data_IF_606415240462
#
_entry.id   IF_606415240462
#
_cell.length_a   1.000
_cell.length_b   1.000
_cell.length_c   1.000
_cell.angle_alpha   90.00
_cell.angle_beta   90.00
_cell.angle_gamma   90.00
#
_symmetry.space_group_name_H-M   'P 1'
#
loop_
_entity.id
_entity.type
_entity.pdbx_description
1 polymer ?
#
# COMPACT_ATOMS: atom_id res chain seq x y z
N UNK A 1 2.48 26.91 3.71
CA UNK A 1 2.03 26.42 2.74
C UNK A 1 0.73 26.04 2.92
N UNK A 2 0.69 24.65 3.44
CA UNK A 2 -0.50 23.57 3.39
C UNK A 2 -1.75 24.71 4.20
N UNK A 3 -1.25 25.36 5.41
CA UNK A 3 -2.48 26.33 6.09
C UNK A 3 -2.62 27.01 5.47
N UNK A 4 -1.53 27.92 4.87
CA UNK A 4 -2.02 29.12 4.00
C UNK A 4 -3.47 28.66 2.46
N UNK A 5 -2.85 27.32 1.81
CA UNK A 5 -4.52 26.84 1.63
C UNK A 5 -5.64 26.62 1.87
N UNK A 6 -5.44 25.85 3.10
CA UNK A 6 -6.22 25.74 3.89
C UNK A 6 -7.61 27.37 4.13
N UNK A 7 -6.53 28.41 4.57
CA UNK A 7 -7.26 29.18 5.18
C UNK A 7 -7.97 29.78 3.59
N UNK A 8 -7.22 29.58 2.63
CA UNK A 8 -8.04 30.16 0.92
C UNK A 8 -9.02 29.32 0.85
N UNK A 9 -9.26 28.27 1.32
CA UNK A 9 -10.93 27.60 1.15
C UNK A 9 -10.32 26.45 0.03
N UNK A 10 -9.06 26.14 -0.51
CA UNK A 10 -8.40 25.08 -1.30
C UNK A 10 -8.25 23.82 -0.59
N UNK A 11 -8.62 22.68 -1.18
CA UNK A 11 -7.95 21.87 -1.00
C UNK A 11 -6.66 20.99 -2.27
N UNK A 12 -5.68 20.51 -1.49
CA UNK A 12 -4.40 19.75 -2.29
C UNK A 12 -4.50 18.52 -2.14
N UNK A 13 -4.51 18.07 -3.50
CA UNK A 13 -4.62 15.98 -3.66
C UNK A 13 -3.60 15.88 -4.80
N UNK A 14 -3.06 14.82 -4.50
CA UNK A 14 -2.20 14.23 -5.10
C UNK A 14 -2.81 13.50 -6.36
N UNK A 15 -1.93 13.37 -7.67
CA UNK A 15 -2.25 13.12 -9.09
C UNK A 15 -1.72 11.90 -8.80
N UNK A 16 -2.88 10.79 -9.48
CA UNK A 16 -2.35 9.23 -9.26
C UNK A 16 -1.40 8.83 -10.07
N UNK A 17 -0.92 9.63 -11.37
CA UNK A 17 0.33 8.73 -12.09
C UNK A 17 0.85 9.92 -12.65
N UNK A 18 0.23 11.32 -12.83
CA UNK A 18 1.37 12.35 -13.09
C UNK A 18 2.53 13.21 -12.11
N UNK A 19 2.77 12.51 -10.83
CA UNK A 19 3.82 12.71 -9.79
C UNK A 19 3.59 14.61 -9.72
N UNK A 20 2.75 14.74 -9.94
CA UNK A 20 2.02 16.22 -9.65
C UNK A 20 1.40 16.59 -8.60
N UNK A 21 0.30 17.91 -8.02
CA UNK A 21 -0.71 18.24 -7.54
C UNK A 21 -1.63 18.83 -8.09
N UNK A 22 -2.93 18.10 -7.51
CA UNK A 22 -4.08 19.00 -8.20
C UNK A 22 -4.79 20.39 -6.75
N UNK A 23 -4.96 21.04 -7.27
CA UNK A 23 -5.43 22.44 -6.24
C UNK A 23 -7.11 22.76 -6.96
N UNK A 24 -7.52 22.52 -5.88
CA UNK A 24 -9.13 22.76 -5.97
C UNK A 24 -9.63 23.74 -4.59
N UNK A 25 -11.17 24.20 -5.30
CA UNK A 25 -11.86 24.65 -4.02
C UNK A 25 -12.55 23.52 -3.09
N UNK A 26 -12.33 24.10 -1.88
CA UNK A 26 -13.19 22.75 -0.85
C UNK A 26 -14.76 22.57 -1.49
N UNK A 27 -15.51 23.14 -1.94
CA UNK A 27 -16.91 23.19 -2.75
C UNK A 27 -16.84 21.37 -3.58
N UNK A 28 -15.83 21.99 -4.38
CA UNK A 28 -15.78 20.86 -5.32
C UNK A 28 -14.61 19.72 -4.79
N UNK A 29 -13.89 19.48 -4.11
CA UNK A 29 -13.58 18.52 -3.06
C UNK A 29 -14.99 17.83 -2.57
N UNK A 30 -15.33 18.31 -1.91
CA UNK A 30 -16.31 18.08 -1.03
C UNK A 30 -17.82 17.24 -2.19
N UNK A 31 -18.07 17.47 -2.80
CA UNK A 31 -18.58 16.80 -4.21
C UNK A 31 -18.18 15.57 -5.24
N UNK A 32 -16.70 16.18 -5.34
CA UNK A 32 -16.00 14.85 -5.96
C UNK A 32 -15.85 13.58 -4.95
N UNK A 33 -15.67 13.99 -3.66
CA UNK A 33 -15.34 13.44 -2.77
C UNK A 33 -16.65 12.10 -2.28
N UNK A 34 -17.60 12.93 -2.47
CA UNK A 34 -19.01 12.23 -2.06
C UNK A 34 -19.49 11.07 -3.33
N UNK A 35 -18.92 11.70 -4.59
CA UNK A 35 -19.33 10.99 -5.79
C UNK A 35 -18.18 9.78 -5.88
N UNK A 36 -17.26 10.19 -5.29
CA UNK A 36 -16.46 9.09 -5.50
C UNK A 36 -16.60 7.89 -4.14
N UNK A 37 -17.27 8.51 -3.24
CA UNK A 37 -17.80 7.21 -2.11
C UNK A 37 -18.96 6.53 -2.61
N UNK A 38 -19.68 7.01 -2.95
CA UNK A 38 -21.12 6.18 -3.80
C UNK A 38 -21.19 5.26 -4.53
N UNK A 39 -19.92 5.56 -5.44
CA UNK A 39 -19.54 5.07 -6.78
C UNK A 39 -19.04 3.78 -6.17
N UNK A 40 -18.33 3.55 -4.52
CA UNK A 40 -16.88 2.87 -4.23
C UNK A 40 -17.82 1.79 -3.06
N UNK A 41 -18.53 2.80 -2.14
CA UNK A 41 -19.28 2.19 -1.09
C UNK A 41 -20.22 2.04 -1.26
N UNK A 42 -21.34 1.00 -0.30
CA UNK A 42 -22.84 1.13 0.18
C UNK A 42 -22.74 1.36 1.49
N UNK A 43 -23.86 2.41 1.59
CA UNK A 43 -24.11 2.54 3.09
C UNK A 43 -24.71 2.07 4.15
N UNK A 44 -23.85 1.51 5.29
CA UNK A 44 -24.45 0.29 6.09
C UNK A 44 -25.28 1.35 7.10
N UNK A 45 -26.06 0.37 7.30
CA UNK A 45 -27.28 1.44 8.40
C UNK A 45 -27.66 0.43 9.58
N UNK A 46 -27.47 1.02 10.72
CA UNK A 46 -27.89 0.30 12.00
C UNK A 46 -26.36 -0.52 12.31
N UNK A 47 -25.39 -0.27 12.18
CA UNK A 47 -23.83 -0.47 12.53
C UNK A 47 -23.31 0.13 13.16
N UNK A 48 -23.03 0.08 14.58
CA UNK A 48 -21.75 0.71 15.49
C UNK A 48 -20.44 -0.30 15.30
N UNK A 49 -19.68 1.15 14.63
CA UNK A 49 -18.50 0.55 14.82
C UNK A 49 -17.30 -0.14 16.10
N UNK A 50 -17.66 0.59 16.73
CA UNK A 50 -17.49 0.18 18.00
C UNK A 50 -17.92 -1.36 18.45
N UNK A 51 -18.89 -1.54 18.75
CA UNK A 51 -19.46 -2.21 18.97
C UNK A 51 -19.23 -3.98 18.16
N UNK A 52 -18.98 -3.39 16.54
CA UNK A 52 -18.07 -4.65 15.63
C UNK A 52 -16.62 -5.04 16.49
N UNK A 53 -15.92 -4.08 16.32
CA UNK A 53 -15.08 -4.03 17.19
C UNK A 53 -14.42 -5.04 18.17
N UNK A 54 -15.62 -4.61 19.54
CA UNK A 54 -16.23 -5.30 20.74
C UNK A 54 -16.62 -6.73 19.85
N UNK A 55 -17.11 -7.21 19.22
CA UNK A 55 -17.48 -8.61 18.92
C UNK A 55 -16.16 -9.19 18.22
N UNK A 56 -15.31 -8.53 17.52
CA UNK A 56 -14.08 -9.14 16.91
C UNK A 56 -12.90 -9.31 18.02
N UNK A 57 -13.16 -9.40 19.44
CA UNK A 57 -12.19 -9.03 20.65
C UNK A 57 -12.64 -10.12 21.16
N UNK A 58 -14.22 -10.11 21.58
CA UNK A 58 -14.73 -11.53 21.80
C UNK A 58 -14.66 -12.43 20.87
N UNK A 59 -14.44 -12.60 19.55
CA UNK A 59 -14.61 -13.74 18.86
C UNK A 59 -12.80 -14.01 18.94
N UNK A 60 -11.66 -13.19 18.91
CA UNK A 60 -10.38 -13.86 19.15
C UNK A 60 -10.29 -14.57 20.55
N UNK A 61 -11.27 -13.82 21.70
CA UNK A 61 -10.61 -14.42 23.03
C UNK A 61 -11.57 -16.08 23.47
N UNK A 62 -12.50 -16.25 22.38
CA UNK A 62 -13.14 -17.36 22.65
C UNK A 62 -12.43 -18.55 21.84
N UNK A 63 -11.69 -17.94 21.01
CA UNK A 63 -10.63 -18.76 20.10
C UNK A 63 -9.48 -18.52 20.95
N UNK A 64 -8.86 -18.27 22.02
CA UNK A 64 -7.72 -18.34 23.02
C UNK A 64 -6.52 -17.51 22.32
N UNK A 65 -6.80 -16.55 21.21
CA UNK A 65 -6.18 -15.66 20.48
C UNK A 65 -5.74 -14.59 21.15
N UNK A 66 -5.20 -14.70 22.81
CA UNK A 66 -5.43 -13.25 23.61
C UNK A 66 -4.30 -12.32 23.13
N UNK A 67 -3.06 -12.61 22.46
CA UNK A 67 -2.17 -11.48 21.70
C UNK A 67 -3.17 -10.99 20.70
N UNK A 68 -3.58 -11.52 19.53
CA UNK A 68 -4.10 -11.03 18.55
C UNK A 68 -5.47 -10.12 19.76
N UNK A 69 -6.56 -10.59 20.33
CA UNK A 69 -7.65 -9.93 21.19
C UNK A 69 -6.48 -8.50 22.16
N UNK A 70 -5.44 -8.20 22.27
CA UNK A 70 -4.91 -7.72 22.80
C UNK A 70 -4.69 -6.23 21.88
N UNK A 71 -3.86 -6.86 20.72
CA UNK A 71 -3.57 -5.77 19.74
C UNK A 71 -4.87 -5.15 18.99
N UNK A 72 -5.84 -6.04 19.12
CA UNK A 72 -7.02 -5.20 18.63
C UNK A 72 -8.00 -4.59 19.30
N UNK A 73 -7.76 -4.70 20.61
CA UNK A 73 -8.19 -3.65 21.71
C UNK A 73 -7.47 -2.69 21.64
N UNK A 74 -6.06 -2.53 21.44
CA UNK A 74 -5.28 -1.18 21.80
C UNK A 74 -5.65 -0.71 20.60
N UNK A 75 -5.95 -1.15 19.47
CA UNK A 75 -6.45 -0.49 17.87
C UNK A 75 -7.28 0.99 18.70
N UNK A 76 -6.59 1.96 18.06
CA UNK A 76 -7.89 3.78 18.16
C UNK A 76 -8.98 3.72 17.20
N UNK A 77 -8.78 3.31 16.19
CA UNK A 77 -9.24 3.04 15.09
C UNK A 77 -10.52 2.23 14.94
N UNK A 78 -11.83 2.44 14.70
CA UNK A 78 -12.55 1.33 14.47
C UNK A 78 -12.97 0.97 13.23
N UNK A 79 -12.51 2.12 12.00
CA UNK A 79 -13.27 2.08 11.13
C UNK A 79 -11.96 2.25 10.02
N UNK A 80 -12.17 1.81 8.68
CA UNK A 80 -10.98 2.33 7.34
C UNK A 80 -10.93 3.74 7.77
N UNK A 81 -10.42 4.54 6.91
CA UNK A 81 -10.41 5.42 6.39
C UNK A 81 -10.74 5.73 5.26
N UNK A 82 -11.05 6.49 4.57
CA UNK A 82 -11.31 7.22 3.45
C UNK A 82 -10.55 8.03 2.30
N UNK A 83 -9.25 8.21 1.62
CA UNK A 83 -8.93 9.51 1.02
C UNK A 83 -8.99 9.23 -0.60
N UNK A 84 -8.24 10.30 -1.34
CA UNK A 84 -8.65 10.22 -2.45
C UNK A 84 -6.82 10.91 -3.40
N UNK A 85 -7.04 10.29 -4.62
CA UNK A 85 -5.91 11.11 -5.56
C UNK A 85 -6.85 11.32 -6.48
N UNK A 86 -6.14 11.89 -7.01
CA UNK A 86 -6.91 12.59 -8.66
C UNK A 86 -6.67 12.05 -9.90
N UNK A 87 -7.33 11.81 -10.80
CA UNK A 87 -6.92 10.71 -11.85
C UNK A 87 -7.20 11.48 -13.18
N UNK A 88 -5.75 12.83 -13.27
CA UNK A 88 -5.88 13.80 -13.88
C UNK A 88 -5.65 13.17 -15.29
N UNK A 89 -4.89 12.25 -15.76
CA UNK A 89 -5.33 11.67 -17.10
C UNK A 89 -6.64 10.82 -18.29
N UNK A 90 -7.89 11.57 -17.12
CA UNK A 90 -9.33 11.08 -17.48
C UNK A 90 -9.73 12.59 -17.30
N UNK A 91 -11.00 12.07 -18.49
CA UNK A 91 -11.82 13.48 -18.57
C UNK A 91 -12.68 13.62 -17.39
N UNK A 92 -12.51 14.80 -16.81
CA UNK A 92 -13.16 15.69 -15.51
C UNK A 92 -12.43 15.60 -14.52
N UNK A 93 -11.28 14.61 -14.72
CA UNK A 93 -10.45 14.37 -13.41
C UNK A 93 -11.26 13.86 -12.26
N UNK A 94 -11.88 12.83 -12.19
CA UNK A 94 -12.60 11.95 -11.12
C UNK A 94 -11.57 11.45 -9.81
N UNK A 95 -12.20 11.26 -8.76
CA UNK A 95 -10.93 10.62 -7.96
C UNK A 95 -10.88 9.33 -7.40
N UNK A 96 -9.86 8.91 -7.49
CA UNK A 96 -9.72 7.36 -7.03
C UNK A 96 -9.91 7.39 -5.57
N UNK A 97 -10.36 6.47 -4.67
CA UNK A 97 -10.59 6.42 -4.01
C UNK A 97 -9.44 5.26 -3.07
N UNK A 98 -9.01 5.47 -2.32
CA UNK A 98 -8.26 4.83 -1.45
C UNK A 98 -8.18 5.09 0.10
N UNK A 99 -8.26 3.61 0.33
CA UNK A 99 -8.69 2.74 1.83
C UNK A 99 -7.30 2.72 2.74
N UNK A 100 -7.42 3.59 3.38
CA UNK A 100 -6.13 3.10 4.63
C UNK A 100 -6.91 2.42 6.14
N UNK A 101 -6.29 1.25 6.10
CA UNK A 101 -6.38 0.49 7.72
C UNK A 101 -5.58 0.55 8.49
N UNK A 102 -4.72 1.67 8.14
CA UNK A 102 -3.58 1.84 9.44
C UNK A 102 -4.34 2.46 10.85
N UNK A 103 -3.81 1.88 11.48
CA UNK A 103 -4.25 2.22 13.01
C UNK A 103 -5.79 0.99 13.71
N UNK A 104 -6.45 0.50 12.51
CA UNK A 104 -7.50 -0.49 12.77
C UNK A 104 -7.40 -1.52 12.99
N UNK A 105 -8.33 -2.08 13.57
CA UNK A 105 -8.49 -3.81 14.10
C UNK A 105 -8.53 -4.06 13.36
N UNK A 106 -9.02 -4.18 12.11
CA UNK A 106 -8.97 -5.14 10.61
C UNK A 106 -7.45 -5.37 9.95
N UNK A 107 -6.84 -4.03 10.16
CA UNK A 107 -5.49 -4.75 10.33
C UNK A 107 -4.73 -5.36 10.68
N UNK A 108 -5.26 -6.08 12.09
CA UNK A 108 -4.48 -6.65 13.02
C UNK A 108 -4.85 -8.33 12.87
N UNK A 109 -6.30 -8.49 12.71
CA UNK A 109 -6.87 -9.32 12.19
C UNK A 109 -6.92 -9.90 10.63
N UNK A 110 -6.21 -8.90 9.49
CA UNK A 110 -6.20 -9.43 8.30
C UNK A 110 -4.91 -9.86 7.92
N UNK A 111 -4.18 -9.37 8.80
CA UNK A 111 -2.33 -10.03 8.74
C UNK A 111 -2.25 -10.84 9.59
N UNK A 112 -3.26 -11.03 10.76
CA UNK A 112 -2.71 -12.84 11.28
C UNK A 112 -3.57 -13.58 10.77
N UNK A 113 -4.45 -13.20 9.57
CA UNK A 113 -5.37 -14.71 8.87
C UNK A 113 -4.11 -14.64 7.72
N UNK A 114 -3.62 -13.49 6.87
CA UNK A 114 -2.83 -13.55 5.88
C UNK A 114 -1.69 -14.63 6.06
N UNK A 115 -1.23 -13.95 7.41
CA UNK A 115 -0.03 -15.37 7.65
C UNK A 115 -0.41 -16.61 7.81
N UNK A 116 -1.31 -17.19 8.27
CA UNK A 116 -2.01 -18.34 7.71
C UNK A 116 -2.14 -18.97 6.75
N UNK A 117 -2.82 -18.09 5.66
CA UNK A 117 -3.24 -18.18 4.48
C UNK A 117 -1.56 -18.84 3.77
N UNK A 118 -0.67 -18.20 3.72
CA UNK A 118 1.05 -18.12 3.34
C UNK A 118 1.44 -19.81 4.13
N UNK A 119 0.78 -20.08 5.05
CA UNK A 119 1.57 -21.24 5.21
C UNK A 119 0.44 -22.69 4.37
N UNK A 120 -0.46 -22.13 3.82
CA UNK A 120 -1.20 -23.20 3.06
C UNK A 120 -0.18 -23.63 2.16
N UNK A 121 -0.01 -24.84 1.57
CA UNK A 121 0.75 -25.24 0.10
C UNK A 121 -0.35 -25.28 -0.97
N UNK A 122 -0.49 -24.36 -1.92
CA UNK A 122 -1.38 -24.30 -2.75
C UNK A 122 -0.92 -24.85 -3.68
N UNK A 123 -1.31 -26.06 -3.76
CA UNK A 123 -1.04 -26.77 -5.34
C UNK A 123 -1.47 -26.21 -6.45
N UNK A 124 -1.06 -25.28 -7.18
CA UNK A 124 -1.46 -24.14 -8.15
C UNK A 124 -0.81 -24.80 -9.03
N UNK A 125 -1.14 -25.19 -10.41
CA UNK A 125 -0.27 -25.91 -11.54
C UNK A 125 -0.18 -24.60 -12.44
N UNK A 126 -0.71 -23.29 -11.89
CA UNK A 126 -0.09 -22.24 -13.14
C UNK A 126 0.46 -21.22 -11.62
N UNK A 127 0.75 -21.62 -10.64
CA UNK A 127 1.49 -20.38 -9.95
C UNK A 127 2.91 -20.38 -10.35
N UNK A 128 2.97 -19.28 -11.08
CA UNK A 128 4.51 -18.39 -11.24
C UNK A 128 5.57 -17.99 -9.81
N UNK A 129 6.24 -18.86 -8.92
CA UNK A 129 6.59 -18.26 -8.43
C UNK A 129 8.16 -17.87 -8.74
N UNK A 130 8.36 -16.47 -8.34
CA UNK A 130 9.27 -15.76 -9.01
C UNK A 130 10.55 -16.48 -8.52
N UNK A 131 11.57 -16.74 -9.71
CA UNK A 131 13.14 -17.26 -9.00
C UNK A 131 13.88 -16.72 -8.09
N UNK A 132 13.91 -17.80 -7.22
CA UNK A 132 14.69 -17.30 -6.26
C UNK A 132 16.06 -16.28 -6.64
N UNK A 133 16.66 -15.41 -6.73
CA UNK A 133 18.06 -14.63 -6.73
C UNK A 133 18.85 -15.33 -5.93
N UNK A 134 19.19 -16.40 -5.63
CA UNK A 134 20.62 -16.74 -5.08
C UNK A 134 21.42 -15.45 -5.24
N UNK A 135 21.87 -15.11 -3.51
CA UNK A 135 22.58 -13.99 -3.93
C UNK A 135 24.26 -14.89 -4.04
N UNK A 136 24.85 -15.09 -4.87
CA UNK A 136 26.28 -15.87 -4.94
C UNK A 136 27.18 -14.91 -3.98
N UNK A 137 27.25 -14.33 -2.97
CA UNK A 137 28.17 -13.68 -1.95
C UNK A 137 28.64 -14.73 -0.68
N UNK A 138 28.02 -16.19 -0.74
CA UNK A 138 28.41 -16.55 0.38
C UNK A 138 29.26 -18.51 0.39
N UNK A 139 30.26 -18.32 -0.82
CA UNK A 139 30.86 -19.55 -1.39
C UNK A 139 32.27 -18.86 -1.35
N UNK A 140 33.07 -17.95 -0.78
CA UNK A 140 34.46 -18.30 -0.46
C UNK A 140 35.41 -17.25 0.40
N UNK A 141 35.19 -18.82 1.53
CA UNK A 141 35.93 -18.43 2.76
C UNK A 141 36.55 -19.75 2.85
N UNK A 142 37.36 -20.23 2.08
CA UNK A 142 38.71 -21.54 2.40
C UNK A 142 39.50 -20.59 1.35
N UNK A 143 41.05 -20.62 1.64
CA UNK A 143 42.16 -20.87 1.11
C UNK A 143 42.81 -19.41 1.32
N UNK A 144 43.22 -18.33 1.94
CA UNK A 144 44.95 -18.27 1.58
C UNK A 144 44.88 -16.81 2.38
N UNK A 145 46.16 -16.76 2.87
CA UNK A 145 47.10 -15.86 4.36
C UNK A 145 47.92 -15.15 2.73
N UNK A 146 48.13 -13.59 3.35
CA UNK A 146 48.74 -13.15 2.42
C UNK A 146 48.99 -11.22 2.59
N UNK A 147 48.89 -11.01 3.69
CA UNK A 147 49.42 -9.65 3.87
C UNK A 147 49.63 -8.45 2.80
N UNK A 148 48.92 -7.15 3.27
CA UNK A 148 49.52 -5.97 3.51
C UNK A 148 48.36 -5.05 2.53
N UNK A 149 48.52 -3.40 3.44
CA UNK A 149 47.88 -2.39 3.13
C UNK A 149 48.66 -1.25 2.40
N UNK A 150 48.20 -0.03 2.37
CA UNK A 150 46.85 0.36 2.31
C UNK A 150 46.42 1.50 0.61
N UNK A 151 45.63 1.96 0.39
CA UNK A 151 45.54 3.58 0.26
C UNK A 151 43.83 3.80 -0.05
N UNK A 152 43.73 4.61 -0.12
CA UNK A 152 42.44 5.41 -0.91
C UNK A 152 41.08 5.61 -1.35
N UNK A 153 40.27 6.38 -0.62
CA UNK A 153 38.57 6.16 -1.16
C UNK A 153 38.20 6.60 -2.39
N UNK A 154 37.28 6.12 -3.15
CA UNK A 154 36.83 6.23 -4.65
C UNK A 154 35.52 6.12 -4.90
N UNK A 155 34.60 6.89 -4.68
CA UNK A 155 33.14 6.76 -4.83
C UNK A 155 32.81 6.35 -6.06
N UNK A 156 32.29 5.75 -6.73
CA UNK A 156 31.42 5.54 -8.15
C UNK A 156 29.61 5.10 -7.18
N UNK A 157 28.88 5.72 -7.45
CA UNK A 157 27.20 5.34 -7.91
C UNK A 157 26.76 4.46 -8.87
N UNK A 158 26.41 3.69 -9.05
CA UNK A 158 26.16 3.02 -10.46
C UNK A 158 23.93 3.22 -10.17
N UNK A 159 23.63 3.80 -11.20
CA UNK A 159 22.18 4.24 -11.19
C UNK A 159 21.97 3.29 -12.40
N UNK A 160 21.00 2.48 -12.35
CA UNK A 160 20.64 1.66 -12.71
C UNK A 160 19.30 2.32 -14.48
N UNK A 161 19.33 2.92 -15.08
CA UNK A 161 18.15 3.08 -16.24
C UNK A 161 17.58 2.22 -16.44
N UNK A 162 16.40 1.33 -16.38
CA UNK A 162 15.59 0.45 -17.26
C UNK A 162 14.51 0.75 -17.93
N UNK A 163 14.65 1.74 -18.95
CA UNK A 163 13.72 2.04 -20.03
C UNK A 163 13.99 1.34 -21.30
N UNK A 164 14.00 -0.21 -21.81
CA UNK A 164 13.67 -0.35 -23.32
C UNK A 164 13.74 -1.29 -23.18
N UNK A 165 12.30 -2.07 -23.15
CA UNK A 165 11.98 -3.04 -23.36
C UNK A 165 10.52 -3.11 -23.49
N UNK A 166 9.73 -2.61 -23.83
CA UNK A 166 8.12 -3.08 -24.47
C UNK A 166 7.74 -1.75 -25.43
N UNK A 167 8.44 -2.08 -26.74
CA UNK A 167 8.09 -1.19 -28.00
C UNK A 167 8.66 -1.40 -29.34
N UNK A 168 7.90 -3.19 -29.57
CA UNK A 168 8.41 -3.27 -31.35
C UNK A 168 7.60 -4.95 -31.22
N UNK A 169 6.36 -5.04 -31.02
CA UNK A 169 5.73 -6.23 -31.38
C UNK A 169 4.12 -5.33 -31.55
N UNK A 170 4.35 -4.48 -32.93
CA UNK A 170 3.49 -4.42 -33.54
C UNK A 170 3.39 -3.57 -34.97
N UNK A 171 4.44 -4.31 -35.62
CA UNK A 171 4.06 -3.77 -37.49
C UNK A 171 4.67 -4.74 -37.99
N UNK A 172 4.23 -5.77 -38.85
CA UNK A 172 4.44 -6.29 -40.01
C UNK A 172 2.55 -6.52 -40.97
N UNK A 173 3.21 -6.25 -42.17
CA UNK A 173 1.72 -6.49 -43.36
C UNK A 173 1.72 -8.05 -44.32
N UNK A 174 0.47 -8.64 -44.38
CA UNK A 174 0.35 -9.04 -45.42
C UNK A 174 -0.99 -9.10 -45.67
#
# INVERSE_FOLDING_TARGET
MVTSLREAGLKLLLSDKEGGFVVLPRSLYKEKAAAAILENFNEVKGVVPAKVKTRAVQLCEKAGLAKLAKSVKACKETCLSAFFSAKTHKELCPFRTIVSERGTWQREVGVFLQRFLGLLDVDDPYLIRAPVTFDETQQTQQFVEGKTHPAGPGSQQATLDLTKSAYQASQAPE
#
